data_IF_702516389245
#
_entry.id   IF_702516389245
#
_cell.length_a   1.000
_cell.length_b   1.000
_cell.length_c   1.000
_cell.angle_alpha   90.00
_cell.angle_beta   90.00
_cell.angle_gamma   90.00
#
_symmetry.space_group_name_H-M   'P 1'
#
loop_
_entity.id
_entity.type
_entity.pdbx_description
1 polymer ?
#
# COMPACT_ATOMS: atom_id res chain seq x y z
N UNK A 1 -13.96 8.71 -6.48
CA UNK A 1 -13.06 7.97 -5.52
C UNK A 1 -12.42 6.99 -6.50
N UNK A 2 -11.24 7.01 -6.46
CA UNK A 2 -10.30 5.70 -7.21
C UNK A 2 -10.11 4.43 -6.68
N UNK A 3 -10.22 3.66 -7.18
CA UNK A 3 -10.53 2.23 -6.89
C UNK A 3 -9.09 1.64 -6.55
N UNK A 4 -8.89 1.12 -5.48
CA UNK A 4 -7.95 0.58 -4.92
C UNK A 4 -7.11 -0.37 -6.45
N UNK A 5 -8.34 -0.98 -7.14
CA UNK A 5 -7.20 -2.01 -8.38
C UNK A 5 -6.77 -1.03 -9.34
N UNK A 6 -7.26 0.38 -9.48
CA UNK A 6 -6.65 1.39 -10.44
C UNK A 6 -5.36 1.72 -9.89
N UNK A 7 -4.73 1.81 -8.90
CA UNK A 7 -3.68 2.22 -8.55
C UNK A 7 -2.66 0.93 -8.78
N UNK A 8 -3.10 -0.50 -8.27
CA UNK A 8 -2.34 -1.54 -8.65
C UNK A 8 -2.29 -1.44 -10.34
N UNK A 9 -3.53 -1.60 -11.08
CA UNK A 9 -3.26 -1.38 -12.59
C UNK A 9 -2.15 -0.38 -13.36
N UNK A 10 -1.99 0.71 -12.43
CA UNK A 10 -1.14 1.63 -12.63
C UNK A 10 -0.09 1.86 -12.54
N UNK A 11 0.55 0.94 -11.18
CA UNK A 11 1.80 0.35 -10.64
C UNK A 11 2.28 -0.19 -11.93
N UNK A 12 1.15 -1.39 -12.35
CA UNK A 12 1.54 -2.59 -13.50
C UNK A 12 2.19 -2.25 -14.86
N UNK A 13 1.21 -0.86 -15.03
CA UNK A 13 1.58 -0.08 -16.62
C UNK A 13 3.23 0.42 -16.56
N UNK A 14 3.05 1.53 -15.08
CA UNK A 14 4.46 2.25 -15.51
C UNK A 14 5.88 1.23 -15.26
N UNK A 15 5.97 0.18 -14.39
CA UNK A 15 6.39 -0.86 -14.71
C UNK A 15 6.48 -1.35 -16.12
N UNK A 16 5.79 -2.36 -16.88
CA UNK A 16 6.11 -2.14 -18.31
C UNK A 16 6.40 -1.02 -19.09
N UNK A 17 6.89 0.41 -18.95
CA UNK A 17 6.71 1.12 -19.80
C UNK A 17 8.31 1.64 -19.36
N UNK A 18 8.82 0.99 -18.55
CA UNK A 18 10.29 1.35 -17.74
C UNK A 18 10.20 2.86 -16.90
N UNK A 19 8.96 3.02 -16.75
CA UNK A 19 8.96 4.39 -15.94
C UNK A 19 9.75 4.26 -14.67
N UNK A 20 10.34 3.19 -13.85
CA UNK A 20 10.95 2.80 -12.64
C UNK A 20 12.53 3.29 -13.32
N UNK A 21 12.82 3.31 -14.58
CA UNK A 21 14.25 3.65 -14.21
C UNK A 21 14.59 5.38 -13.31
N UNK A 22 13.47 6.11 -13.33
CA UNK A 22 13.22 7.59 -12.26
C UNK A 22 12.77 7.33 -11.06
N UNK A 23 13.53 8.11 -10.28
CA UNK A 23 13.26 8.26 -9.13
C UNK A 23 12.08 8.57 -8.64
N UNK A 24 11.39 9.06 -9.44
CA UNK A 24 9.85 9.73 -9.35
C UNK A 24 8.76 8.70 -9.76
N UNK A 25 9.65 7.31 -10.77
CA UNK A 25 8.92 6.87 -10.72
C UNK A 25 8.33 5.05 -9.45
N UNK A 26 9.43 5.36 -9.21
CA UNK A 26 9.70 4.25 -8.00
C UNK A 26 8.98 4.55 -6.81
N UNK A 27 9.29 6.05 -6.32
CA UNK A 27 8.40 6.55 -5.49
C UNK A 27 7.14 6.96 -5.60
N UNK A 28 6.65 7.24 -6.76
CA UNK A 28 4.90 7.26 -7.44
C UNK A 28 4.18 5.42 -7.13
N UNK A 29 5.29 4.14 -7.52
CA UNK A 29 4.89 3.42 -7.49
C UNK A 29 4.64 2.58 -5.90
N UNK A 30 5.89 3.02 -4.90
CA UNK A 30 5.22 2.69 -3.49
C UNK A 30 3.99 2.97 -2.89
N UNK A 31 4.38 4.38 -3.02
CA UNK A 31 3.10 5.48 -2.84
C UNK A 31 1.51 4.34 -3.60
N UNK A 32 1.84 4.49 -4.64
CA UNK A 32 0.27 3.60 -5.05
C UNK A 32 0.17 2.34 -4.23
N UNK A 33 1.17 1.01 -4.49
CA UNK A 33 1.14 0.56 -3.64
C UNK A 33 0.05 0.32 -2.01
N UNK A 34 0.84 1.14 -1.67
CA UNK A 34 0.40 1.41 -0.06
C UNK A 34 -0.70 1.63 0.25
N UNK A 35 -1.39 3.45 -1.07
CA UNK A 35 -2.71 3.46 -0.97
C UNK A 35 -3.87 2.58 -1.40
N UNK A 36 -2.86 1.39 -2.58
CA UNK A 36 -4.40 0.47 -3.19
C UNK A 36 -4.53 -0.19 -1.57
N UNK A 37 -3.43 -1.10 -1.10
CA UNK A 37 -3.89 -2.12 0.18
C UNK A 37 -4.34 -1.06 1.58
N UNK A 38 -4.25 0.12 1.32
CA UNK A 38 -4.81 1.43 2.50
C UNK A 38 -6.47 0.95 2.38
N UNK A 39 -6.73 1.48 0.96
CA UNK A 39 -8.11 1.89 1.03
C UNK A 39 -9.09 0.22 0.85
N UNK A 40 -8.15 -0.82 0.59
CA UNK A 40 -8.85 -1.89 0.54
C UNK A 40 -9.08 -2.59 1.77
N UNK A 41 -8.11 -1.99 2.77
CA UNK A 41 -7.87 -2.93 4.07
C UNK A 41 -9.26 -1.68 4.54
N UNK A 42 -9.31 -0.31 4.51
CA UNK A 42 -10.20 0.43 5.14
C UNK A 42 -12.10 0.41 4.66
N UNK A 43 -12.14 0.27 3.41
CA UNK A 43 -13.43 -0.26 2.87
C UNK A 43 -13.74 -1.78 3.18
N UNK A 44 -13.07 -2.53 3.50
CA UNK A 44 -13.38 -3.91 4.32
C UNK A 44 -14.13 -3.82 5.62
N UNK A 45 -12.78 -3.28 6.31
CA UNK A 45 -13.33 -2.83 7.95
C UNK A 45 -14.08 -1.98 7.80
N UNK A 46 -14.42 -0.71 6.89
CA UNK A 46 -15.72 -0.29 7.09
C UNK A 46 -17.26 -0.58 6.98
N UNK A 47 -17.25 -1.64 5.66
CA UNK A 47 -18.21 -2.63 5.75
C UNK A 47 -18.38 -3.75 7.26
N UNK A 48 -17.67 -3.99 8.03
CA UNK A 48 -17.81 -4.71 9.08
C UNK A 48 -18.45 -3.60 10.47
N UNK A 49 -18.75 -2.51 9.81
CA UNK A 49 -18.91 -1.31 10.82
C UNK A 49 -18.10 -0.89 11.75
N UNK A 50 -16.56 -0.65 11.11
CA UNK A 50 -15.30 -0.09 11.92
C UNK A 50 -15.53 1.05 11.63
N UNK A 51 -15.17 2.47 12.34
CA UNK A 51 -15.10 3.75 12.16
C UNK A 51 -13.56 4.27 12.36
N UNK A 52 -13.18 4.71 11.11
CA UNK A 52 -11.50 5.69 11.27
C UNK A 52 -11.47 7.27 11.25
N UNK A 53 -10.73 7.56 12.46
CA UNK A 53 -10.61 8.93 11.88
C UNK A 53 -10.33 9.58 10.68
N UNK A 54 -10.39 10.82 10.38
CA UNK A 54 -10.39 11.56 8.89
C UNK A 54 -8.91 12.27 8.73
N UNK A 55 -8.03 11.70 9.65
CA UNK A 55 -6.89 12.36 9.95
C UNK A 55 -5.42 11.50 9.26
N UNK A 56 -4.22 12.11 9.70
CA UNK A 56 -3.09 11.30 9.27
C UNK A 56 -3.10 9.80 10.60
N UNK A 57 -3.91 10.18 11.15
CA UNK A 57 -3.63 8.82 12.46
C UNK A 57 -4.68 7.60 11.88
N UNK A 58 -5.47 8.23 10.89
CA UNK A 58 -6.19 6.75 10.44
C UNK A 58 -5.44 5.45 9.90
N UNK A 59 -4.08 5.93 9.52
CA UNK A 59 -3.34 5.06 8.57
C UNK A 59 -3.00 3.79 9.83
N UNK A 60 -2.63 4.42 11.31
CA UNK A 60 -2.31 3.63 12.44
C UNK A 60 -3.36 3.01 12.90
N UNK A 61 -4.62 3.59 12.79
CA UNK A 61 -5.95 3.04 13.45
C UNK A 61 -6.24 1.85 12.44
N UNK A 62 -6.35 1.74 11.18
CA UNK A 62 -6.12 0.72 9.95
C UNK A 62 -5.13 -0.33 10.32
N UNK A 63 -3.72 0.06 10.25
CA UNK A 63 -3.02 -0.65 10.37
C UNK A 63 -3.39 -1.50 11.51
N UNK A 64 -3.31 -1.34 12.94
CA UNK A 64 -3.59 -1.89 14.46
C UNK A 64 -4.93 -2.81 14.22
N UNK A 65 -5.83 -2.26 13.41
CA UNK A 65 -7.22 -2.81 13.03
C UNK A 65 -6.93 -4.62 12.31
N UNK A 66 -6.26 -4.28 11.48
CA UNK A 66 -5.44 -5.22 10.73
C UNK A 66 -5.02 -6.48 11.34
N UNK A 67 -3.84 -5.71 12.03
CA UNK A 67 -3.05 -6.57 12.47
C UNK A 67 -3.87 -7.24 13.86
N UNK A 68 -5.03 -6.45 14.54
CA UNK A 68 -5.86 -7.51 15.37
C UNK A 68 -6.73 -8.39 14.86
N UNK A 69 -6.90 -8.20 13.39
CA UNK A 69 -7.62 -9.31 12.70
C UNK A 69 -7.01 -10.32 12.16
N UNK A 70 -5.41 -10.63 11.97
CA UNK A 70 -4.71 -11.18 11.14
C UNK A 70 -3.17 -10.15 11.19
N UNK A 71 -2.26 -10.84 12.15
CA UNK A 71 -0.80 -9.76 12.23
C UNK A 71 -0.23 -10.12 10.95
N UNK A 72 -0.41 -11.08 10.81
CA UNK A 72 1.09 -11.40 9.32
C UNK A 72 0.05 -10.47 8.01
N UNK A 73 -0.92 -9.66 8.23
CA UNK A 73 -1.75 -8.95 7.27
C UNK A 73 -1.09 -7.50 7.36
N UNK A 74 -1.52 -7.14 8.60
CA UNK A 74 -0.69 -5.92 9.53
C UNK A 74 0.72 -5.88 9.30
N UNK A 75 1.58 -6.65 9.23
CA UNK A 75 2.88 -6.36 9.11
C UNK A 75 3.10 -6.24 7.67
N UNK A 76 2.59 -6.73 7.01
CA UNK A 76 2.81 -6.48 5.65
C UNK A 76 1.53 -5.02 5.10
N UNK A 77 1.02 -4.83 5.90
CA UNK A 77 0.65 -3.22 5.52
C UNK A 77 1.50 -2.45 6.10
N UNK A 78 1.54 -2.48 7.28
CA UNK A 78 3.04 -1.78 7.79
C UNK A 78 4.09 -1.65 7.09
N UNK A 79 4.79 -2.71 7.00
CA UNK A 79 6.00 -2.49 5.79
C UNK A 79 5.67 -1.99 4.29
N UNK A 80 4.55 -1.79 3.81
CA UNK A 80 3.75 -0.87 2.83
C UNK A 80 3.65 0.65 2.73
N UNK A 81 3.61 0.70 4.73
CA UNK A 81 3.70 1.87 5.28
C UNK A 81 5.15 2.42 5.53
N UNK A 82 5.83 2.04 5.42
CA UNK A 82 7.42 1.97 6.00
C UNK A 82 8.09 2.63 4.31
N UNK A 83 8.02 1.63 3.61
CA UNK A 83 8.16 1.73 2.04
C UNK A 83 7.40 3.02 1.55
N UNK A 84 6.48 3.78 1.63
CA UNK A 84 5.85 4.94 1.50
C UNK A 84 6.41 5.41 1.88
N UNK A 85 7.07 5.78 3.52
CA UNK A 85 7.05 6.86 4.17
C UNK A 85 8.75 7.00 3.90
N UNK A 86 9.79 6.08 3.36
CA UNK A 86 10.92 6.18 2.86
C UNK A 86 10.72 6.68 1.68
N UNK A 87 9.71 6.56 0.71
CA UNK A 87 9.85 7.12 -0.77
C UNK A 87 9.40 8.75 -0.72
N UNK A 88 8.98 9.27 1.22
CA UNK A 88 8.15 10.46 0.71
C UNK A 88 9.27 11.15 1.31
N UNK A 89 9.86 10.98 2.79
CA UNK A 89 10.55 11.50 3.43
C UNK A 89 12.13 11.83 3.57
N UNK A 90 12.14 10.65 3.03
CA UNK A 90 13.86 10.13 2.58
C UNK A 90 14.91 10.87 1.73
N UNK A 91 15.23 11.61 2.29
CA UNK A 91 15.80 12.56 0.92
C UNK A 91 16.79 11.87 0.73
N UNK A 92 17.42 10.93 1.36
CA UNK A 92 18.70 9.87 0.33
C UNK A 92 18.22 8.82 -0.29
N UNK A 93 16.37 8.68 -0.20
CA UNK A 93 16.26 7.61 -1.27
C UNK A 93 16.07 7.78 -2.63
N UNK A 94 17.18 7.06 -3.26
CA UNK A 94 17.71 7.20 -4.93
C UNK A 94 16.66 6.46 -5.41
N UNK A 95 15.53 6.03 -5.19
CA UNK A 95 14.46 5.45 -6.05
C UNK A 95 15.12 3.55 -6.47
N UNK A 96 15.78 3.27 -5.45
CA UNK A 96 15.99 1.77 -5.95
C UNK A 96 14.90 0.78 -6.40
N UNK A 97 14.45 0.67 -8.06
CA UNK A 97 13.62 -0.17 -8.79
C UNK A 97 13.99 -1.20 -8.55
N UNK A 98 14.63 -1.86 -8.03
CA UNK A 98 14.55 -3.40 -7.79
C UNK A 98 13.71 -3.97 -6.34
N UNK A 99 13.33 -2.77 -5.64
CA UNK A 99 11.97 -2.51 -4.46
C UNK A 99 10.79 -2.87 -5.01
N UNK A 100 10.49 -2.47 -6.36
CA UNK A 100 9.25 -2.51 -6.89
C UNK A 100 8.26 -3.65 -7.19
N UNK A 101 9.23 -4.76 -7.52
CA UNK A 101 8.87 -6.09 -7.57
C UNK A 101 8.44 -6.42 -6.38
N UNK A 102 9.00 -6.64 -5.25
CA UNK A 102 8.45 -7.04 -4.34
C UNK A 102 7.16 -6.75 -3.43
N UNK A 103 7.32 -5.27 -3.88
CA UNK A 103 6.42 -4.59 -2.88
C UNK A 103 5.34 -4.59 -4.02
N UNK A 104 5.57 -4.44 -5.05
CA UNK A 104 3.84 -4.65 -5.92
C UNK A 104 3.53 -6.08 -5.49
N UNK A 105 4.26 -7.21 -5.51
CA UNK A 105 3.50 -8.54 -5.20
C UNK A 105 3.26 -8.58 -4.04
N UNK A 106 3.39 -8.03 -2.85
CA UNK A 106 3.20 -7.66 -1.62
C UNK A 106 2.09 -7.32 -1.56
N UNK A 107 1.75 -6.22 -2.38
CA UNK A 107 0.41 -5.15 -1.92
C UNK A 107 -0.28 -6.22 -2.68
N UNK A 108 -0.14 -6.71 -3.82
CA UNK A 108 -1.22 -8.06 -4.58
C UNK A 108 -2.01 -8.45 -3.52
N UNK A 109 -0.83 -9.42 -3.21
CA UNK A 109 -1.13 -10.15 -2.44
C UNK A 109 -2.03 -9.91 -0.89
N UNK A 110 -2.07 -8.98 -0.76
CA UNK A 110 -2.65 -8.50 0.37
C UNK A 110 -4.46 -7.99 -0.17
N UNK A 111 -3.79 -7.46 -1.38
CA UNK A 111 -5.42 -6.58 -1.66
C UNK A 111 -6.51 -8.39 -2.61
N UNK A 112 -5.59 -9.66 -2.67
CA UNK A 112 -6.47 -10.81 -3.16
C UNK A 112 -6.89 -11.42 -1.75
N UNK A 113 -6.47 -11.10 -0.53
CA UNK A 113 -6.85 -11.85 0.45
C UNK A 113 -7.57 -10.81 1.56
N UNK A 114 -7.44 -10.03 1.28
CA UNK A 114 -8.08 -8.83 2.57
C UNK A 114 -9.60 -9.51 3.46
N UNK A 115 -10.39 -9.57 1.75
CA UNK A 115 -11.72 -10.54 1.80
C UNK A 115 -11.88 -11.48 2.97
N UNK A 116 -10.66 -12.61 2.48
CA UNK A 116 -10.63 -13.84 2.79
C UNK A 116 -10.23 -14.03 4.54
N UNK A 117 -9.29 -12.92 5.07
CA UNK A 117 -8.35 -12.87 5.73
C UNK A 117 -8.39 -11.96 6.89
N UNK A 118 -9.20 -11.06 6.82
CA UNK A 118 -9.47 -10.06 8.22
C UNK A 118 -11.11 -10.05 8.06
#
# INVERSE_FOLDING_TARGET
MFSPDEFLTFVKTIRRKNELQTEAGVRTALNRCYFSSLVKAKNHLESKGNNFSNNEEMHKEIIEKVKEANETMGDKLNTLLEMRNKADYDMEFNGDSGLISPIYGMSKSFNDKVSSKL
#
